data_IF_159846965909
#
_entry.id   IF_159846965909
#
_cell.length_a   1.000
_cell.length_b   1.000
_cell.length_c   1.000
_cell.angle_alpha   90.00
_cell.angle_beta   90.00
_cell.angle_gamma   90.00
#
_symmetry.space_group_name_H-M   'P 1'
#
loop_
_entity.id
_entity.type
_entity.pdbx_description
1 polymer ?
#
# COMPACT_ATOMS: atom_id res chain seq x y z
N UNK A 1 18.54 12.36 -1.10
CA UNK A 1 17.23 12.14 -0.81
C UNK A 1 17.03 10.40 -1.72
N UNK A 2 16.38 9.52 -0.83
CA UNK A 2 15.92 8.06 -1.70
C UNK A 2 14.91 8.13 -1.86
N UNK A 3 14.57 8.44 -3.34
CA UNK A 3 13.35 8.49 -4.01
C UNK A 3 12.83 6.90 -4.00
N UNK A 4 11.58 6.41 -3.88
CA UNK A 4 11.20 5.12 -4.21
C UNK A 4 10.74 5.40 -5.86
N UNK A 5 11.56 4.46 -6.35
CA UNK A 5 11.03 4.01 -8.11
C UNK A 5 9.43 3.96 -8.29
N UNK A 6 8.74 5.08 -8.97
CA UNK A 6 7.54 4.71 -8.99
C UNK A 6 7.23 3.71 -10.33
N UNK A 7 7.92 3.02 -10.96
CA UNK A 7 8.10 2.19 -12.03
C UNK A 7 8.13 0.63 -10.57
N UNK A 8 8.32 0.75 -9.87
CA UNK A 8 8.99 -0.76 -8.78
C UNK A 8 7.81 -0.46 -7.96
N UNK A 9 7.20 1.01 -7.68
CA UNK A 9 5.67 0.58 -6.60
C UNK A 9 4.24 0.17 -7.52
N UNK A 10 4.78 1.07 -8.85
CA UNK A 10 3.25 -0.11 -9.55
C UNK A 10 3.54 -1.37 -10.11
N UNK A 11 4.77 -1.59 -10.27
CA UNK A 11 4.95 -3.07 -10.59
C UNK A 11 4.16 -3.97 -9.19
N UNK A 12 4.63 -3.58 -8.01
CA UNK A 12 4.74 -4.33 -6.62
C UNK A 12 3.08 -3.93 -6.19
N UNK A 13 2.09 -2.99 -6.43
CA UNK A 13 0.84 -2.85 -6.81
C UNK A 13 0.08 -3.46 -7.23
N UNK A 14 0.51 -4.13 -8.76
CA UNK A 14 0.05 -4.83 -10.27
C UNK A 14 -1.20 -5.59 -9.74
N UNK A 15 -1.05 -6.55 -9.08
CA UNK A 15 -1.67 -7.23 -8.46
C UNK A 15 -3.07 -6.71 -7.68
N UNK A 16 -3.11 -5.77 -7.13
CA UNK A 16 -3.94 -5.13 -6.51
C UNK A 16 -4.68 -4.07 -7.66
N UNK A 17 -3.93 -3.32 -8.35
CA UNK A 17 -4.70 -2.35 -9.67
C UNK A 17 -5.55 -3.36 -10.15
N UNK A 18 -5.24 -4.51 -10.61
CA UNK A 18 -6.23 -5.34 -11.26
C UNK A 18 -7.24 -5.64 -10.17
N UNK A 19 -7.37 -5.91 -9.17
CA UNK A 19 -8.78 -5.79 -8.31
C UNK A 19 -9.21 -4.50 -8.30
N UNK A 20 -8.44 -3.18 -8.08
CA UNK A 20 -9.29 -2.09 -8.19
C UNK A 20 -10.19 -1.89 -9.15
N UNK A 21 -9.63 -1.45 -10.80
CA UNK A 21 -10.26 -1.97 -11.89
C UNK A 21 -11.16 -2.31 -12.15
N UNK A 22 -11.80 -3.65 -11.31
CA UNK A 22 -12.59 -4.37 -11.23
C UNK A 22 -14.03 -3.57 -10.95
N UNK A 23 -13.72 -2.78 -9.86
CA UNK A 23 -14.25 -1.99 -8.97
C UNK A 23 -14.32 -0.69 -9.24
N UNK A 24 -13.96 -0.06 -10.55
CA UNK A 24 -13.93 1.20 -10.66
C UNK A 24 -13.21 1.95 -10.07
N UNK A 25 -12.05 1.63 -9.08
CA UNK A 25 -11.27 2.04 -8.17
C UNK A 25 -9.77 2.02 -8.73
N UNK A 26 -9.00 3.42 -8.49
CA UNK A 26 -7.39 3.03 -8.91
C UNK A 26 -6.60 3.89 -7.46
N UNK A 27 -5.77 3.23 -7.59
CA UNK A 27 -4.17 3.82 -6.51
C UNK A 27 -3.70 4.66 -7.35
N UNK A 28 -3.98 5.96 -6.80
CA UNK A 28 -3.02 6.65 -6.79
C UNK A 28 -1.61 7.54 -5.98
N UNK A 29 -0.45 7.60 -6.68
CA UNK A 29 0.32 7.61 -6.14
C UNK A 29 1.19 9.31 -5.88
N UNK A 30 1.15 9.50 -4.20
CA UNK A 30 1.28 11.49 -4.21
C UNK A 30 2.46 11.46 -4.08
N UNK A 31 3.23 10.87 -3.40
CA UNK A 31 4.57 11.15 -2.64
C UNK A 31 5.30 9.94 -2.68
N UNK A 32 6.46 9.83 -2.91
CA UNK A 32 7.84 8.62 -2.08
C UNK A 32 8.63 9.05 -1.95
N UNK A 33 8.84 10.40 -1.02
CA UNK A 33 9.74 11.11 -0.70
C UNK A 33 11.07 10.46 1.07
N UNK A 34 12.05 10.04 1.59
CA UNK A 34 12.32 9.77 2.68
C UNK A 34 11.83 8.08 2.72
N UNK A 35 11.29 7.57 1.33
CA UNK A 35 11.07 6.13 1.96
C UNK A 35 9.69 6.26 2.28
N UNK A 36 9.05 7.20 2.37
CA UNK A 36 7.73 7.01 2.54
C UNK A 36 6.70 7.00 1.46
N UNK A 37 6.14 6.23 1.03
CA UNK A 37 5.07 5.94 0.04
C UNK A 37 3.46 6.89 0.31
N UNK A 38 3.30 7.95 0.17
CA UNK A 38 1.92 8.26 0.21
C UNK A 38 0.73 8.25 -1.07
N UNK A 39 -0.15 7.26 -0.62
CA UNK A 39 -0.96 7.03 -1.60
C UNK A 39 -2.65 7.31 -1.44
N UNK A 40 -3.16 8.16 -2.16
CA UNK A 40 -4.44 7.83 -2.51
C UNK A 40 -5.64 7.03 -2.95
N UNK A 41 -6.53 6.32 -2.74
CA UNK A 41 -7.33 5.33 -3.20
C UNK A 41 -8.35 6.43 -3.50
N UNK A 42 -8.72 6.20 -4.42
CA UNK A 42 -9.62 7.17 -5.56
C UNK A 42 -10.62 6.09 -6.33
N UNK A 43 -11.50 6.80 -7.17
CA UNK A 43 -13.23 5.85 -7.89
C UNK A 43 -13.89 5.04 -6.51
N UNK A 44 -14.53 4.03 -6.86
CA UNK A 44 -15.21 3.04 -5.92
C UNK A 44 -14.61 2.69 -4.88
N UNK A 45 -13.53 3.01 -4.70
CA UNK A 45 -13.05 1.94 -3.80
C UNK A 45 -12.86 3.38 -2.03
N UNK A 46 -13.65 4.60 -2.72
CA UNK A 46 -13.45 5.71 -1.95
C UNK A 46 -14.38 5.27 -0.62
N UNK A 47 -14.36 5.30 0.67
CA UNK A 47 -15.72 4.68 1.72
C UNK A 47 -16.22 3.10 1.39
N UNK A 48 -16.09 2.37 0.49
CA UNK A 48 -16.49 1.05 0.32
C UNK A 48 -16.18 0.14 2.03
N UNK A 49 -16.63 -0.59 1.99
CA UNK A 49 -16.43 -2.13 3.35
C UNK A 49 -14.82 -2.62 2.82
N UNK A 50 -15.24 -2.51 1.35
CA UNK A 50 -13.89 -3.45 0.97
C UNK A 50 -12.12 -2.48 1.28
N UNK A 51 -11.98 -1.20 1.73
CA UNK A 51 -11.26 -0.35 1.61
C UNK A 51 -10.02 -0.72 2.79
N UNK A 52 -10.27 -1.48 3.91
CA UNK A 52 -9.52 -1.83 4.66
C UNK A 52 -8.77 -3.25 4.20
N UNK A 53 -9.17 -3.92 3.11
CA UNK A 53 -8.89 -4.99 2.89
C UNK A 53 -7.62 -4.96 1.55
N UNK A 54 -7.98 -4.39 0.53
CA UNK A 54 -7.41 -3.62 -0.65
C UNK A 54 -5.85 -2.67 0.47
N UNK A 55 -6.20 -1.74 1.60
CA UNK A 55 -5.14 -1.08 1.54
C UNK A 55 -3.99 -2.07 2.87
N UNK A 56 -4.54 -3.25 3.15
CA UNK A 56 -3.83 -3.89 4.12
C UNK A 56 -2.94 -4.53 2.92
N UNK A 57 -3.45 -5.31 1.50
CA UNK A 57 -2.44 -5.46 0.41
C UNK A 57 -1.54 -4.93 -0.08
N UNK A 58 -1.79 -3.93 -0.21
CA UNK A 58 -0.97 -2.72 -0.43
C UNK A 58 -0.25 -2.55 0.39
N UNK A 59 -0.54 -2.49 1.65
CA UNK A 59 1.03 -2.11 2.66
C UNK A 59 1.48 -3.45 2.54
N UNK A 60 1.31 -4.25 2.69
CA UNK A 60 1.97 -5.53 2.84
C UNK A 60 2.84 -5.95 1.38
N UNK A 61 3.02 -5.55 0.35
CA UNK A 61 3.18 -5.76 -1.03
C UNK A 61 4.79 -4.57 -0.96
N UNK A 62 4.26 -3.31 -0.71
CA UNK A 62 5.11 -2.09 -0.41
C UNK A 62 5.78 -2.73 0.46
N UNK A 63 5.53 -2.31 1.55
CA UNK A 63 6.99 -2.70 2.59
C UNK A 63 7.67 -4.06 2.88
N UNK A 64 7.73 -4.96 1.55
CA UNK A 64 8.54 -5.73 1.24
C UNK A 64 9.54 -5.40 0.56
N UNK A 65 9.59 -3.96 -0.14
CA UNK A 65 10.22 -3.21 -1.11
C UNK A 65 11.96 -2.55 0.02
N UNK A 66 12.70 -2.99 -0.03
CA UNK A 66 13.83 -2.48 0.96
C UNK A 66 14.19 -0.86 0.75
N UNK A 67 13.60 -0.45 -0.18
CA UNK A 67 13.76 1.08 -0.55
C UNK A 67 12.40 1.74 0.46
N UNK A 68 11.54 0.76 0.89
CA UNK A 68 10.29 1.66 2.05
C UNK A 68 10.12 1.40 2.76
N UNK A 69 10.33 2.93 3.52
CA UNK A 69 10.20 2.32 5.35
C UNK A 69 8.73 2.48 5.47
N UNK A 70 8.28 3.44 5.28
CA UNK A 70 6.33 3.38 4.97
C UNK A 70 5.28 3.77 4.25
N UNK A 71 3.98 3.29 4.30
CA UNK A 71 2.93 3.43 3.65
C UNK A 71 2.14 4.07 4.02
N UNK A 72 1.60 5.62 3.51
CA UNK A 72 0.66 6.03 4.14
C UNK A 72 -0.55 6.77 3.14
N UNK A 73 -1.56 6.41 3.82
CA UNK A 73 -2.82 6.39 3.32
C UNK A 73 -3.68 7.37 3.27
N UNK A 74 -4.10 8.70 2.25
CA UNK A 74 -4.41 9.86 2.33
C UNK A 74 -6.23 9.78 2.82
N UNK A 75 -6.34 8.85 2.14
CA UNK A 75 -8.61 8.78 1.99
C UNK A 75 -8.32 7.28 2.39
N UNK A 76 -7.87 6.36 2.60
CA UNK A 76 -7.54 5.07 3.33
C UNK A 76 -7.61 5.19 4.64
N UNK A 77 -8.88 4.17 4.89
CA UNK A 77 -8.17 3.54 6.64
C UNK A 77 -7.52 2.43 6.59
N UNK A 78 -6.08 2.04 6.84
CA UNK A 78 -5.86 1.35 7.23
C UNK A 78 -5.48 1.08 9.32
N UNK A 79 -6.56 0.52 9.72
CA UNK A 79 -6.23 0.65 11.53
C UNK A 79 -5.27 0.19 11.78
N UNK A 80 -4.79 0.74 12.65
CA UNK A 80 -3.28 0.54 13.80
C UNK A 80 -3.50 -1.35 13.74
N UNK A 81 -4.29 -1.69 14.40
CA UNK A 81 -4.12 -3.55 14.79
C UNK A 81 -3.79 -4.35 13.76
N UNK A 82 -4.75 -3.47 12.30
CA UNK A 82 -4.17 -4.50 11.02
C UNK A 82 -2.75 -4.37 10.89
N UNK A 83 -2.13 -3.23 10.33
CA UNK A 83 -0.93 -2.55 10.67
C UNK A 83 0.43 -3.37 11.06
N UNK A 84 0.33 -3.22 12.54
CA UNK A 84 1.08 -3.97 13.78
C UNK A 84 0.49 -5.57 13.54
N UNK A 85 -0.93 -6.30 12.79
CA UNK A 85 -0.31 -7.81 12.39
C UNK A 85 0.59 -7.97 11.09
N UNK A 86 0.14 -7.22 9.87
CA UNK A 86 1.23 -7.02 8.96
C UNK A 86 2.80 -7.07 9.42
N UNK A 87 3.04 -5.83 9.96
CA UNK A 87 4.34 -5.92 10.54
C UNK A 87 4.79 -7.00 11.37
N UNK A 88 3.83 -7.29 12.25
CA UNK A 88 4.89 -8.68 12.92
C UNK A 88 5.21 -9.91 11.89
N UNK A 89 3.89 -9.81 10.98
CA UNK A 89 3.95 -10.63 10.25
C UNK A 89 5.31 -11.06 8.89
N UNK A 90 5.47 -9.33 8.59
CA UNK A 90 6.47 -9.45 7.43
C UNK A 90 7.97 -9.79 8.73
N UNK A 91 8.19 -9.60 9.88
CA UNK A 91 9.75 -9.26 10.49
C UNK A 91 9.71 -10.37 10.66
N UNK A 92 8.32 -11.96 11.09
CA UNK A 92 9.11 -13.17 11.04
C UNK A 92 8.94 -14.03 9.07
N UNK A 93 8.84 -13.19 8.21
CA UNK A 93 8.85 -14.32 7.02
C UNK A 93 10.56 -13.35 6.68
N UNK A 94 10.78 -12.28 7.30
CA UNK A 94 11.98 -11.86 7.38
C UNK A 94 13.38 -12.62 8.24
N UNK A 95 13.14 -12.91 9.18
CA UNK A 95 13.53 -13.82 10.10
C UNK A 95 13.97 -15.36 9.40
N UNK A 96 13.78 -15.77 8.43
CA UNK A 96 13.80 -17.37 7.56
C UNK A 96 14.46 -17.59 6.61
#
# INVERSE_FOLDING_TARGET
>A
MAEVDREKILASVGPVQAVLDAHDGEVNIVSTEDGIISISLEGGCTGCSATPMTAMQIYYSLMKLEDVQDVVFLNGELPEYMRAFIDDKLNLEDED
#
